data_IF_925461670855
#
_entry.id   IF_925461670855
#
_cell.length_a   1.000
_cell.length_b   1.000
_cell.length_c   1.000
_cell.angle_alpha   90.00
_cell.angle_beta   90.00
_cell.angle_gamma   90.00
#
_symmetry.space_group_name_H-M   'P 1'
#
loop_
_entity.id
_entity.type
_entity.pdbx_description
1 polymer ?
#
# COMPACT_ATOMS: atom_id res chain seq x y z
N UNK A 1 -4.92 29.64 33.15
CA UNK A 1 -3.42 29.44 33.64
C UNK A 1 -3.28 28.09 33.46
N UNK A 2 -4.08 27.17 34.44
CA UNK A 2 -3.47 25.96 34.77
C UNK A 2 -4.00 25.04 33.17
N UNK A 3 -5.39 25.02 32.63
CA UNK A 3 -5.49 24.46 31.64
C UNK A 3 -4.52 24.62 30.07
N UNK A 4 -4.72 26.05 30.34
CA UNK A 4 -3.42 26.45 28.91
C UNK A 4 -1.72 25.62 28.99
N UNK A 5 -1.62 25.44 30.05
CA UNK A 5 0.00 24.67 30.48
C UNK A 5 -0.05 23.15 30.37
N UNK A 6 -1.22 22.57 30.64
CA UNK A 6 -1.84 20.90 30.37
C UNK A 6 -1.60 20.68 28.91
N UNK A 7 -2.50 22.04 27.97
CA UNK A 7 -2.44 21.16 26.79
C UNK A 7 -0.68 21.51 26.62
N UNK A 8 0.04 22.54 26.49
CA UNK A 8 0.81 22.87 25.94
C UNK A 8 1.78 21.25 26.30
N UNK A 9 1.58 21.14 27.50
CA UNK A 9 2.39 19.90 28.03
C UNK A 9 2.43 18.61 26.76
N UNK A 10 0.59 18.27 26.93
CA UNK A 10 0.44 17.40 26.17
C UNK A 10 0.97 17.52 24.68
N UNK A 11 1.10 18.59 23.74
CA UNK A 11 1.84 18.65 22.64
C UNK A 11 3.05 18.24 22.49
N UNK A 12 4.08 18.94 23.53
CA UNK A 12 5.30 18.70 23.94
C UNK A 12 5.54 17.11 23.87
N UNK A 13 4.49 16.33 24.59
CA UNK A 13 4.50 15.05 25.09
C UNK A 13 4.51 14.27 22.86
N UNK A 14 3.19 15.07 22.86
CA UNK A 14 3.18 13.76 21.52
C UNK A 14 4.16 14.62 20.81
N UNK A 15 5.08 15.41 20.31
CA UNK A 15 6.10 15.86 19.27
C UNK A 15 7.44 15.05 19.78
N UNK A 16 7.06 14.31 21.25
CA UNK A 16 8.66 13.19 21.29
C UNK A 16 7.67 11.98 21.10
N UNK A 17 6.73 12.00 21.44
CA UNK A 17 5.96 10.40 20.50
C UNK A 17 6.21 10.62 19.13
N UNK A 18 5.94 11.38 18.48
CA UNK A 18 6.54 11.42 16.79
C UNK A 18 8.11 11.55 16.32
N UNK A 19 8.80 11.96 17.10
CA UNK A 19 10.26 11.71 17.17
C UNK A 19 11.26 10.49 17.70
N UNK A 20 10.21 9.79 18.62
CA UNK A 20 10.17 8.11 19.19
C UNK A 20 9.73 7.32 18.13
N UNK A 21 9.03 7.75 17.05
CA UNK A 21 8.21 6.91 15.91
C UNK A 21 9.67 7.02 14.82
N UNK A 22 9.86 8.10 14.37
CA UNK A 22 10.81 8.02 13.38
C UNK A 22 11.96 6.94 13.80
N UNK A 23 12.59 7.34 15.40
CA UNK A 23 13.55 6.38 15.46
C UNK A 23 13.22 4.73 16.07
N UNK A 24 11.81 4.45 15.48
CA UNK A 24 11.71 2.96 15.69
C UNK A 24 11.50 2.96 17.23
N UNK A 25 11.28 3.88 18.21
CA UNK A 25 11.52 3.40 19.46
C UNK A 25 9.44 3.64 20.10
N UNK A 26 9.89 2.39 19.61
CA UNK A 26 7.81 2.34 19.75
C UNK A 26 6.89 2.39 21.27
N UNK A 27 7.93 1.59 21.89
CA UNK A 27 7.63 1.85 23.44
C UNK A 27 7.15 3.13 24.25
N UNK A 28 8.73 3.72 23.35
CA UNK A 28 8.75 5.09 24.07
C UNK A 28 7.76 5.77 23.42
N UNK A 29 7.43 5.79 22.59
CA UNK A 29 6.47 6.72 21.53
C UNK A 29 4.84 6.60 22.26
N UNK A 30 4.65 5.20 22.39
CA UNK A 30 3.33 4.84 23.03
C UNK A 30 3.19 5.63 24.72
N UNK A 31 4.64 5.56 25.09
CA UNK A 31 4.73 5.76 26.41
C UNK A 31 4.11 7.29 26.36
N UNK A 32 4.83 8.47 25.86
CA UNK A 32 4.23 9.69 24.94
C UNK A 32 3.07 10.15 25.23
N UNK A 33 2.31 8.93 23.93
CA UNK A 33 1.24 9.24 23.98
C UNK A 33 0.07 8.95 25.09
N UNK A 34 0.47 8.02 26.29
CA UNK A 34 0.03 7.72 27.06
C UNK A 34 -0.05 9.25 28.49
N UNK A 35 1.10 9.57 28.58
CA UNK A 35 1.54 10.44 29.19
C UNK A 35 0.58 12.15 28.70
N UNK A 36 0.57 12.23 27.26
CA UNK A 36 -0.50 13.55 26.48
C UNK A 36 -1.81 13.27 26.85
N UNK A 37 -2.19 12.00 26.96
CA UNK A 37 -3.85 12.13 27.17
C UNK A 37 -4.32 11.72 28.31
N UNK A 38 -3.00 11.60 29.77
CA UNK A 38 -3.34 11.99 31.48
C UNK A 38 -3.48 13.35 31.40
N UNK A 39 -2.73 14.06 30.64
CA UNK A 39 -3.00 15.67 30.89
C UNK A 39 -4.55 16.31 30.75
N UNK A 40 -5.08 15.57 29.85
CA UNK A 40 -6.45 15.97 29.52
C UNK A 40 -7.63 15.34 30.75
N UNK A 41 -8.39 16.25 31.36
CA UNK A 41 -9.27 15.70 31.98
C UNK A 41 -10.15 14.44 31.32
N UNK A 42 -11.44 13.50 31.80
CA UNK A 42 -12.24 12.64 30.87
C UNK A 42 -13.24 13.66 30.31
N UNK A 43 -13.62 15.24 30.98
CA UNK A 43 -15.00 15.79 30.12
C UNK A 43 -14.06 16.71 29.06
N UNK A 44 -12.65 16.79 28.90
CA UNK A 44 -12.63 17.62 27.87
C UNK A 44 -12.90 17.87 26.45
N UNK A 45 -12.49 18.68 26.12
CA UNK A 45 -13.41 19.47 24.92
C UNK A 45 -12.77 20.26 24.25
N UNK A 46 -10.96 19.53 24.40
CA UNK A 46 -10.08 20.04 23.82
C UNK A 46 -9.88 19.57 22.41
N UNK A 47 -9.71 20.36 21.37
CA UNK A 47 -9.71 20.25 19.73
C UNK A 47 -8.55 18.92 19.31
N UNK A 48 -7.54 18.88 20.49
CA UNK A 48 -6.51 18.49 20.12
C UNK A 48 -6.57 17.11 20.81
N UNK A 49 -7.36 16.83 21.74
CA UNK A 49 -7.39 15.29 22.16
C UNK A 49 -7.83 14.07 20.66
N UNK A 50 -8.82 14.69 20.40
CA UNK A 50 -9.22 13.74 18.77
C UNK A 50 -7.87 13.66 18.23
N UNK A 51 -7.12 13.95 18.27
CA UNK A 51 -5.60 14.26 17.56
C UNK A 51 -4.81 13.08 18.05
N UNK A 52 -4.59 13.14 19.32
CA UNK A 52 -3.95 12.52 20.00
C UNK A 52 -4.23 10.78 20.17
N UNK A 53 -5.40 10.74 20.20
CA UNK A 53 -6.24 9.68 20.30
C UNK A 53 -6.10 8.86 18.76
N UNK A 54 -5.94 9.64 17.80
CA UNK A 54 -5.97 8.77 16.96
C UNK A 54 -3.94 8.81 16.23
N UNK A 55 -3.43 9.36 16.91
CA UNK A 55 -1.96 9.33 16.69
C UNK A 55 -1.44 7.70 17.55
N UNK A 56 -1.97 7.75 18.40
CA UNK A 56 -1.85 6.30 19.54
C UNK A 56 -2.29 5.09 18.82
N UNK A 57 -3.77 5.32 18.38
CA UNK A 57 -4.45 4.36 17.57
C UNK A 57 -3.55 3.99 16.33
N UNK A 58 -2.95 4.95 15.56
CA UNK A 58 -2.23 4.68 14.51
C UNK A 58 -0.97 4.17 14.67
N UNK A 59 -0.29 4.18 15.72
CA UNK A 59 1.09 3.73 16.28
C UNK A 59 0.81 1.91 16.98
N UNK A 60 -0.73 1.63 17.75
CA UNK A 60 -1.31 0.54 17.69
C UNK A 60 -1.43 -0.45 16.73
N UNK A 61 -2.03 0.76 15.37
CA UNK A 61 -2.82 -0.39 14.75
C UNK A 61 -1.15 -0.79 13.97
N UNK A 62 -0.28 0.02 13.64
CA UNK A 62 1.25 -0.36 12.91
C UNK A 62 1.84 -1.54 13.99
N UNK A 63 1.98 -1.33 15.07
CA UNK A 63 2.26 -3.01 16.02
C UNK A 63 1.48 -4.13 15.95
N UNK A 64 0.48 -3.73 15.08
CA UNK A 64 -0.91 -4.81 14.72
C UNK A 64 -1.64 -5.12 15.74
N UNK A 65 -1.85 -4.08 16.63
CA UNK A 65 -2.47 -4.39 18.17
C UNK A 65 -4.25 -3.73 17.41
N UNK A 66 -4.75 -4.07 16.68
CA UNK A 66 -5.36 -3.91 15.90
C UNK A 66 -6.77 -3.21 16.91
N UNK A 67 -7.53 -4.02 17.85
CA UNK A 67 -8.45 -4.11 18.86
C UNK A 67 -8.00 -2.72 19.46
N UNK A 68 -6.96 -2.35 19.91
CA UNK A 68 -6.91 -1.45 20.76
C UNK A 68 -6.69 0.07 19.74
N UNK A 69 -6.05 -0.14 18.37
CA UNK A 69 -6.41 0.84 17.93
C UNK A 69 -8.14 1.03 17.57
N UNK A 70 -8.70 0.16 17.39
CA UNK A 70 -9.96 0.39 17.23
C UNK A 70 -10.53 1.47 18.04
N UNK A 71 -10.23 0.74 19.26
CA UNK A 71 -10.60 1.63 20.74
C UNK A 71 -10.37 3.21 20.70
N UNK A 72 -9.08 3.50 20.40
CA UNK A 72 -8.74 4.74 20.17
C UNK A 72 -9.44 5.39 19.35
N UNK A 73 -9.38 4.86 17.93
CA UNK A 73 -9.91 5.57 16.76
C UNK A 73 -11.65 5.73 17.29
N UNK A 74 -12.32 4.97 18.03
CA UNK A 74 -13.51 5.06 18.22
C UNK A 74 -14.08 6.63 19.05
N UNK A 75 -13.06 6.44 20.08
CA UNK A 75 -12.83 7.67 21.17
C UNK A 75 -12.35 8.84 20.05
N UNK A 76 -11.70 8.95 19.70
CA UNK A 76 -11.16 9.93 18.59
C UNK A 76 -12.51 10.50 17.95
N UNK A 77 -13.29 9.57 17.58
CA UNK A 77 -14.55 9.77 16.68
C UNK A 77 -15.46 10.42 17.53
N UNK A 78 -15.77 9.80 18.72
CA UNK A 78 -16.91 10.48 20.31
C UNK A 78 -16.22 11.82 20.25
N UNK A 79 -15.08 12.00 20.60
CA UNK A 79 -14.70 13.49 21.09
C UNK A 79 -14.87 14.22 19.76
N UNK A 80 -14.75 14.08 19.14
CA UNK A 80 -14.55 15.00 17.29
C UNK A 80 -15.87 15.34 17.11
N UNK A 81 -16.89 14.27 17.26
CA UNK A 81 -18.53 14.17 17.22
C UNK A 81 -18.30 15.41 18.47
N UNK A 82 -18.83 15.25 19.62
CA UNK A 82 -18.92 16.28 20.73
C UNK A 82 -18.53 17.76 20.66
N UNK A 83 -16.98 17.71 19.98
CA UNK A 83 -16.59 19.18 19.60
C UNK A 83 -16.99 19.95 18.29
N UNK A 84 -17.72 19.34 17.91
CA UNK A 84 -18.48 19.43 16.45
C UNK A 84 -17.29 19.53 15.23
N UNK A 85 -15.83 18.92 15.79
CA UNK A 85 -15.01 19.20 14.25
C UNK A 85 -14.59 18.22 13.06
N UNK A 86 -15.68 18.87 12.50
CA UNK A 86 -15.71 18.17 10.83
C UNK A 86 -14.37 17.21 10.12
N UNK A 87 -13.49 18.01 10.49
CA UNK A 87 -12.10 17.52 10.07
C UNK A 87 -11.38 16.28 11.13
N UNK A 88 -11.69 16.43 12.13
CA UNK A 88 -11.18 15.21 13.38
C UNK A 88 -11.97 14.08 13.15
N UNK A 89 -13.40 14.59 12.78
CA UNK A 89 -14.12 13.15 12.48
C UNK A 89 -14.23 12.59 11.27
N UNK A 90 -13.66 13.29 10.25
CA UNK A 90 -13.66 12.27 8.80
C UNK A 90 -11.95 11.78 8.79
N UNK A 91 -11.18 12.19 9.62
CA UNK A 91 -9.79 11.05 10.29
C UNK A 91 -10.23 9.91 10.88
N UNK A 92 -11.05 10.27 12.16
CA UNK A 92 -11.27 8.96 12.87
C UNK A 92 -12.14 7.90 12.09
N UNK A 93 -13.13 8.14 11.59
CA UNK A 93 -13.95 7.60 10.25
C UNK A 93 -13.02 6.80 9.21
N UNK A 94 -11.93 7.70 8.58
CA UNK A 94 -11.15 7.01 7.96
C UNK A 94 -10.23 5.86 8.29
N UNK A 95 -9.72 6.35 9.89
CA UNK A 95 -8.94 5.19 10.56
C UNK A 95 -9.81 4.44 10.79
N UNK A 96 -11.14 4.53 11.23
CA UNK A 96 -11.97 3.08 11.27
C UNK A 96 -11.80 2.24 10.17
N UNK A 97 -12.60 2.80 9.22
CA UNK A 97 -12.31 2.49 7.56
C UNK A 97 -11.53 1.12 7.17
N UNK A 98 -10.31 1.95 7.68
CA UNK A 98 -8.90 1.08 7.36
C UNK A 98 -8.70 -0.10 8.59
N UNK A 99 -8.97 -0.48 10.07
CA UNK A 99 -9.45 -1.39 10.12
C UNK A 99 -10.92 -2.02 9.91
N UNK A 100 -11.66 -1.73 9.46
CA UNK A 100 -12.47 -2.15 8.62
C UNK A 100 -12.02 -3.34 7.62
N UNK A 101 -11.33 -2.77 6.61
CA UNK A 101 -10.75 -2.69 5.66
C UNK A 101 -10.10 -4.42 5.71
N UNK A 102 -9.04 -3.99 7.14
CA UNK A 102 -8.12 -4.91 7.64
C UNK A 102 -8.90 -6.38 8.23
N UNK A 103 -9.85 -5.94 8.00
CA UNK A 103 -10.94 -7.51 9.12
C UNK A 103 -12.19 -7.71 7.74
N UNK A 104 -11.82 -7.21 6.55
CA UNK A 104 -12.12 -7.99 5.49
C UNK A 104 -13.68 -7.18 4.99
N UNK A 105 -14.64 -6.29 6.60
CA UNK A 105 -15.66 -5.77 6.16
C UNK A 105 -15.80 -4.66 5.48
N UNK A 106 -16.32 -5.45 3.80
CA UNK A 106 -16.10 -4.52 2.87
C UNK A 106 -17.56 -3.37 2.73
N UNK A 107 -18.64 -4.09 4.12
CA UNK A 107 -19.57 -2.89 3.33
C UNK A 107 -19.34 -1.72 4.56
N UNK A 108 -19.09 -2.46 5.32
CA UNK A 108 -18.55 -1.21 6.76
C UNK A 108 -17.10 -0.31 6.58
N UNK A 109 -16.32 -0.90 5.46
CA UNK A 109 -15.38 -0.38 4.90
C UNK A 109 -16.24 0.66 4.26
N UNK A 110 -16.97 0.47 3.42
CA UNK A 110 -17.69 1.39 2.34
C UNK A 110 -18.30 2.40 2.88
N UNK A 111 -19.16 2.07 3.62
CA UNK A 111 -19.77 2.97 4.50
C UNK A 111 -18.87 4.17 5.41
N UNK A 112 -17.78 3.85 5.74
CA UNK A 112 -16.98 4.68 6.45
C UNK A 112 -16.07 5.93 6.02
N UNK A 113 -15.73 5.01 4.45
CA UNK A 113 -14.94 6.00 3.92
C UNK A 113 -16.10 7.14 3.30
N UNK A 114 -17.44 6.92 3.08
CA UNK A 114 -17.76 7.46 2.19
C UNK A 114 -18.38 8.61 3.67
N UNK A 115 -19.02 8.21 4.75
CA UNK A 115 -18.77 9.20 5.90
C UNK A 115 -17.95 10.17 5.94
N UNK A 116 -16.41 9.28 5.74
CA UNK A 116 -15.47 10.15 6.34
C UNK A 116 -15.47 11.32 5.12
N UNK A 117 -15.69 10.62 4.09
CA UNK A 117 -15.52 11.90 2.68
C UNK A 117 -16.46 13.34 2.64
N UNK A 118 -17.52 12.57 3.21
CA UNK A 118 -18.48 13.63 3.52
C UNK A 118 -17.82 14.82 4.34
N UNK A 119 -17.50 14.12 5.64
CA UNK A 119 -16.93 15.44 6.94
C UNK A 119 -15.86 15.89 6.12
N UNK A 120 -14.67 15.19 5.19
CA UNK A 120 -13.85 16.22 4.89
C UNK A 120 -13.82 17.10 3.96
N UNK A 121 -15.17 16.91 3.10
CA UNK A 121 -15.74 18.09 1.92
C UNK A 121 -16.14 19.23 2.84
N UNK A 122 -17.15 18.95 4.44
CA UNK A 122 -17.38 19.90 4.64
C UNK A 122 -16.51 20.98 5.92
N UNK A 123 -15.95 19.74 6.55
CA UNK A 123 -14.05 20.73 6.93
C UNK A 123 -13.34 21.23 6.14
N UNK A 124 -13.93 21.26 5.16
CA UNK A 124 -12.72 21.82 3.76
C UNK A 124 -11.10 21.46 3.57
N UNK A 125 -10.82 19.88 4.07
CA UNK A 125 -9.54 19.57 3.99
C UNK A 125 -9.44 18.90 2.83
N UNK A 126 -8.88 19.78 1.72
CA UNK A 126 -8.66 19.01 0.81
C UNK A 126 -7.44 18.14 0.59
N UNK A 127 -6.47 17.56 1.19
CA UNK A 127 -5.44 16.92 1.59
C UNK A 127 -6.17 15.73 2.55
N UNK A 128 -6.84 15.72 3.27
CA UNK A 128 -7.53 14.74 3.68
C UNK A 128 -8.32 13.77 2.99
N UNK A 129 -9.77 14.64 1.90
CA UNK A 129 -10.21 14.04 1.17
C UNK A 129 -9.71 13.44 0.25
N UNK A 130 -8.46 13.49 -0.42
CA UNK A 130 -7.45 12.91 -1.27
C UNK A 130 -6.94 11.31 -0.96
N UNK A 131 -6.83 11.67 0.44
CA UNK A 131 -6.45 10.18 1.29
C UNK A 131 -7.38 9.52 1.57
N UNK A 132 -8.62 10.01 1.40
CA UNK A 132 -10.10 9.46 1.81
C UNK A 132 -10.37 8.61 0.55
N UNK A 133 -10.10 9.63 -0.74
CA UNK A 133 -10.29 9.31 -2.02
C UNK A 133 -9.73 8.27 -2.22
N UNK A 134 -8.39 8.17 -2.18
CA UNK A 134 -7.13 7.32 -2.67
C UNK A 134 -7.77 5.94 -1.99
N UNK A 135 -8.15 6.04 -0.80
CA UNK A 135 -7.89 4.29 -0.03
C UNK A 135 -9.68 3.87 -0.50
N UNK A 136 -10.85 4.60 -0.72
CA UNK A 136 -11.89 4.22 -1.58
C UNK A 136 -10.99 3.40 -3.38
N UNK A 137 -10.26 4.50 -3.57
CA UNK A 137 -9.81 3.56 -5.10
C UNK A 137 -9.38 2.45 -4.74
N UNK A 138 -8.72 2.00 -4.07
CA UNK A 138 -7.98 0.64 -3.71
C UNK A 138 -8.56 -0.13 -3.35
N UNK A 139 -10.15 0.32 -2.67
CA UNK A 139 -10.88 -0.67 -2.21
C UNK A 139 -11.55 -1.32 -2.93
N UNK A 140 -12.19 -0.22 -4.39
CA UNK A 140 -12.91 -0.63 -5.47
C UNK A 140 -12.04 -1.69 -6.39
N UNK A 141 -10.68 -0.93 -6.65
CA UNK A 141 -9.38 -2.04 -7.41
C UNK A 141 -9.49 -3.42 -7.09
N UNK A 142 -9.39 -3.56 -5.73
CA UNK A 142 -9.33 -4.65 -4.60
C UNK A 142 -10.59 -5.70 -5.14
N UNK A 143 -11.71 -5.02 -5.57
CA UNK A 143 -13.01 -5.72 -5.54
C UNK A 143 -13.21 -6.16 -7.53
N UNK A 144 -12.53 -5.41 -8.25
CA UNK A 144 -12.30 -5.48 -9.52
C UNK A 144 -13.45 -4.58 -10.21
N UNK A 145 -13.84 -3.45 -9.69
CA UNK A 145 -14.64 -2.24 -9.93
C UNK A 145 -13.36 -1.23 -10.29
N UNK A 146 -13.23 -1.51 -12.05
CA UNK A 146 -11.97 -0.69 -12.23
C UNK A 146 -12.89 0.70 -12.51
N UNK A 147 -14.04 0.63 -13.02
CA UNK A 147 -14.41 2.16 -13.33
C UNK A 147 -14.95 3.19 -12.10
N UNK A 148 -14.85 2.95 -11.02
CA UNK A 148 -15.20 3.29 -9.78
C UNK A 148 -13.86 3.41 -9.45
N UNK A 149 -13.02 2.45 -9.40
CA UNK A 149 -11.08 2.87 -8.98
C UNK A 149 -10.65 4.14 -9.82
N UNK A 150 -11.18 4.48 -11.15
CA UNK A 150 -10.97 5.26 -11.78
C UNK A 150 -11.15 6.81 -11.48
N UNK A 151 -12.16 7.04 -11.01
CA UNK A 151 -12.84 8.19 -10.74
C UNK A 151 -12.79 8.68 -9.08
N UNK A 152 -12.19 7.10 -8.17
CA UNK A 152 -11.67 8.12 -6.73
C UNK A 152 -10.32 8.51 -6.70
N UNK A 153 -9.93 7.90 -7.72
CA UNK A 153 -8.14 8.25 -7.81
C UNK A 153 -8.35 9.56 -8.80
N UNK A 154 -9.17 9.65 -9.32
CA UNK A 154 -8.90 10.94 -9.88
C UNK A 154 -9.30 11.99 -9.20
N UNK A 155 -10.49 12.15 -8.57
CA UNK A 155 -11.00 12.79 -7.44
C UNK A 155 -9.91 13.40 -6.27
N UNK A 156 -8.80 11.89 -6.05
CA UNK A 156 -8.02 11.44 -5.26
C UNK A 156 -7.13 12.62 -5.56
N UNK A 157 -6.52 13.13 -6.66
CA UNK A 157 -5.66 13.31 -7.31
C UNK A 157 -5.93 15.46 -7.46
N UNK A 158 -7.44 15.34 -7.74
CA UNK A 158 -7.56 16.25 -7.78
C UNK A 158 -7.69 17.05 -6.90
N UNK A 159 -7.94 16.38 -5.72
CA UNK A 159 -7.57 17.27 -4.21
C UNK A 159 -6.35 17.47 -3.15
N UNK A 160 -5.37 16.03 -4.02
CA UNK A 160 -4.12 16.55 -3.77
C UNK A 160 -3.65 17.82 -4.55
N UNK A 161 -4.02 18.21 -5.50
CA UNK A 161 -3.44 19.30 -6.68
C UNK A 161 -4.36 20.81 -5.98
N UNK A 162 -5.19 20.70 -5.31
CA UNK A 162 -6.05 21.56 -4.26
C UNK A 162 -5.31 22.27 -3.34
N UNK A 163 -4.71 20.80 -2.47
CA UNK A 163 -4.29 20.79 -1.47
C UNK A 163 -2.41 21.34 -1.73
N UNK A 164 -1.87 21.78 -3.09
CA UNK A 164 -0.50 21.66 -3.25
C UNK A 164 0.47 20.64 -2.58
N UNK A 165 -0.08 19.27 -2.71
CA UNK A 165 0.75 18.14 -1.54
C UNK A 165 1.31 17.51 -2.54
N UNK A 166 2.42 17.48 -3.73
CA UNK A 166 2.86 17.02 -4.51
C UNK A 166 3.74 15.32 -3.86
N UNK A 167 3.28 15.05 -2.72
CA UNK A 167 4.02 13.82 -2.35
C UNK A 167 3.01 12.48 -2.84
N UNK A 168 1.51 12.74 -2.36
CA UNK A 168 0.60 11.21 -2.55
C UNK A 168 0.07 11.35 -3.36
N UNK A 169 0.32 12.62 -4.43
CA UNK A 169 -0.15 12.57 -5.66
C UNK A 169 0.70 12.15 -6.67
N UNK A 170 2.12 11.40 -6.27
CA UNK A 170 2.83 10.43 -6.81
C UNK A 170 2.47 9.16 -6.97
N UNK A 171 1.68 8.87 -5.56
CA UNK A 171 1.56 7.56 -5.64
C UNK A 171 -0.04 7.48 -6.14
N UNK A 172 -0.67 8.38 -6.28
CA UNK A 172 -1.92 8.25 -6.70
C UNK A 172 -2.11 7.93 -8.25
N UNK A 173 -0.95 8.64 -8.96
CA UNK A 173 -0.93 8.59 -10.17
C UNK A 173 0.12 7.34 -10.68
N UNK A 174 1.20 6.28 -9.90
CA UNK A 174 1.32 5.11 -9.74
C UNK A 174 -0.09 4.48 -9.58
N UNK A 175 -1.00 4.62 -9.13
CA UNK A 175 -2.24 3.63 -8.76
C UNK A 175 -3.31 3.67 -10.35
N UNK A 176 -3.44 5.07 -10.34
CA UNK A 176 -3.90 5.21 -11.70
C UNK A 176 -2.97 4.56 -13.05
N UNK A 177 -2.03 4.45 -12.95
CA UNK A 177 -1.44 3.78 -13.87
C UNK A 177 -1.52 1.93 -13.53
N UNK A 178 -1.60 1.51 -12.32
CA UNK A 178 -1.14 -0.03 -12.20
C UNK A 178 -2.84 -0.29 -13.00
N UNK A 179 -3.90 0.60 -12.32
CA UNK A 179 -4.92 0.18 -13.00
C UNK A 179 -5.41 0.51 -14.43
N UNK A 180 -5.09 1.50 -15.29
CA UNK A 180 -4.72 1.43 -16.62
C UNK A 180 -4.20 -0.27 -17.12
N UNK A 181 -3.38 -0.16 -16.79
CA UNK A 181 -2.48 -1.80 -16.87
C UNK A 181 -3.06 -2.64 -17.09
N UNK A 182 -3.87 -3.25 -15.89
CA UNK A 182 -4.83 -4.32 -15.54
C UNK A 182 -5.92 -4.50 -16.92
N UNK A 183 -6.40 -3.10 -17.34
CA UNK A 183 -7.36 -2.69 -18.11
C UNK A 183 -6.82 -2.95 -19.34
N UNK A 184 -5.27 -3.28 -19.76
CA UNK A 184 -5.01 -2.69 -21.14
C UNK A 184 -4.81 -1.74 -21.99
N UNK A 185 -5.09 -0.81 -21.15
CA UNK A 185 -5.22 0.93 -21.35
C UNK A 185 -3.71 1.62 -20.97
N UNK A 186 -2.63 1.21 -22.07
CA UNK A 186 -1.69 1.14 -21.94
C UNK A 186 -1.24 2.50 -22.09
N UNK A 187 -1.57 3.26 -22.86
CA UNK A 187 -1.38 4.94 -23.31
C UNK A 187 -1.72 5.53 -22.24
N UNK A 188 -2.66 5.71 -21.73
CA UNK A 188 -3.05 6.38 -20.47
C UNK A 188 -2.10 5.50 -19.47
N UNK A 189 -2.19 4.64 -19.30
CA UNK A 189 -1.31 4.25 -18.01
C UNK A 189 0.28 4.54 -17.78
N UNK A 190 0.91 4.73 -19.23
CA UNK A 190 2.33 5.39 -19.27
C UNK A 190 1.99 6.91 -18.76
N UNK A 191 1.33 7.51 -19.25
CA UNK A 191 0.88 9.00 -18.99
C UNK A 191 1.12 9.27 -17.58
N UNK A 192 -0.05 8.57 -17.09
CA UNK A 192 0.28 8.42 -15.40
C UNK A 192 1.45 8.29 -14.66
N UNK A 193 1.62 7.47 -14.91
CA UNK A 193 3.31 6.79 -14.59
C UNK A 193 4.24 7.58 -14.79
N UNK A 194 4.82 8.62 -16.15
CA UNK A 194 5.56 9.32 -16.75
C UNK A 194 5.62 10.27 -15.60
N UNK A 195 4.12 10.96 -15.02
CA UNK A 195 3.93 12.36 -14.58
C UNK A 195 4.51 11.82 -13.10
N UNK A 196 3.59 10.42 -12.63
CA UNK A 196 4.38 10.44 -11.19
C UNK A 196 5.42 10.05 -11.10
N UNK A 197 6.40 9.58 -12.03
CA UNK A 197 8.04 9.72 -12.07
C UNK A 197 8.56 10.82 -11.70
N UNK A 198 8.35 11.58 -13.03
CA UNK A 198 8.42 12.97 -12.72
C UNK A 198 8.35 13.74 -11.37
N UNK A 199 7.09 13.63 -10.99
CA UNK A 199 6.88 14.45 -9.61
C UNK A 199 8.29 13.24 -8.56
N UNK A 200 7.89 12.41 -8.53
CA UNK A 200 9.38 11.74 -7.77
C UNK A 200 10.75 11.83 -7.88
N UNK A 201 11.12 11.89 -9.23
CA UNK A 201 12.38 12.52 -9.31
C UNK A 201 12.30 14.05 -8.70
N UNK A 202 11.96 14.96 -8.88
CA UNK A 202 11.69 16.56 -8.88
C UNK A 202 12.09 16.48 -6.90
N UNK A 203 11.30 15.30 -6.57
CA UNK A 203 11.15 15.62 -4.99
C UNK A 203 12.59 14.54 -4.29
N UNK A 204 12.95 14.05 -5.46
CA UNK A 204 14.43 13.36 -4.92
C UNK A 204 13.95 11.77 -3.71
N UNK A 205 12.30 11.39 -4.51
CA UNK A 205 11.62 10.43 -3.87
C UNK A 205 12.25 8.82 -4.31
N UNK A 206 13.39 8.57 -4.23
CA UNK A 206 13.84 7.18 -4.80
C UNK A 206 12.98 6.12 -4.34
N UNK A 207 11.97 5.53 -3.65
CA UNK A 207 10.93 4.49 -3.61
C UNK A 207 10.51 5.03 -4.43
N UNK A 208 9.11 5.77 -4.54
CA UNK A 208 8.03 5.89 -5.91
C UNK A 208 8.98 6.03 -7.33
N UNK A 209 10.23 6.82 -7.27
CA UNK A 209 11.10 6.50 -8.76
C UNK A 209 10.97 5.10 -9.04
N UNK A 210 11.34 4.13 -8.28
CA UNK A 210 11.70 2.82 -8.97
C UNK A 210 10.37 2.31 -9.10
N UNK A 211 9.28 2.28 -8.23
CA UNK A 211 8.28 1.49 -8.44
C UNK A 211 7.42 2.11 -9.31
N UNK A 212 7.30 3.03 -10.02
CA UNK A 212 6.87 3.81 -11.24
C UNK A 212 7.70 3.52 -12.63
N UNK A 213 9.13 3.50 -12.07
CA UNK A 213 9.96 3.09 -13.46
C UNK A 213 10.08 1.01 -13.57
N UNK A 214 9.50 0.89 -12.33
CA UNK A 214 8.98 -0.74 -12.68
C UNK A 214 7.68 -1.06 -13.38
N UNK A 215 6.42 -0.20 -12.89
CA UNK A 215 4.96 -0.52 -13.26
C UNK A 215 5.62 0.23 -15.12
N UNK A 216 6.59 1.30 -15.05
CA UNK A 216 6.33 1.62 -16.57
C UNK A 216 7.09 0.26 -17.67
N UNK A 217 7.78 -0.41 -17.11
CA UNK A 217 8.34 -2.01 -18.08
C UNK A 217 7.22 -3.00 -17.87
N UNK A 218 6.44 -2.56 -17.16
CA UNK A 218 5.30 -3.79 -17.77
C UNK A 218 4.37 -3.30 -18.38
N UNK A 219 4.25 -2.16 -18.46
CA UNK A 219 3.49 -0.99 -19.65
C UNK A 219 3.82 -1.27 -20.82
N UNK A 220 5.38 -1.52 -20.97
CA UNK A 220 6.37 -1.32 -22.61
C UNK A 220 5.81 -3.13 -22.57
N UNK A 221 5.91 -3.59 -21.89
CA UNK A 221 5.98 -5.14 -22.09
C UNK A 221 4.89 -5.72 -22.80
N UNK A 222 3.43 -5.00 -21.87
CA UNK A 222 2.18 -5.51 -22.68
C UNK A 222 1.77 -4.16 -24.08
N UNK A 223 2.79 -3.28 -24.07
CA UNK A 223 2.86 -2.93 -25.54
C UNK A 223 3.48 -3.64 -26.37
N UNK A 224 4.31 -4.81 -26.27
CA UNK A 224 5.47 -5.77 -26.96
C UNK A 224 6.26 -4.76 -27.36
N UNK A 225 6.67 -3.90 -26.70
CA UNK A 225 8.36 -3.29 -26.81
C UNK A 225 9.21 -4.07 -25.51
N UNK A 226 9.55 -4.92 -25.75
CA UNK A 226 9.99 -6.16 -25.10
C UNK A 226 11.71 -4.94 -24.64
N UNK A 227 11.94 -4.55 -25.98
CA UNK A 227 13.87 -4.20 -25.75
C UNK A 227 13.39 -3.01 -24.72
N UNK A 228 12.13 -2.03 -24.91
CA UNK A 228 12.12 -0.73 -23.66
C UNK A 228 11.93 -1.52 -22.18
N UNK A 229 10.97 -1.99 -22.49
CA UNK A 229 10.66 -2.69 -21.15
C UNK A 229 12.04 -3.39 -20.31
N UNK A 230 13.15 -3.96 -21.04
CA UNK A 230 14.17 -4.38 -20.36
C UNK A 230 14.73 -3.41 -19.83
N UNK A 231 14.90 -2.21 -21.15
CA UNK A 231 15.70 -0.98 -20.15
C UNK A 231 15.38 -0.85 -18.72
N UNK A 232 13.94 -0.19 -18.79
CA UNK A 232 13.14 0.06 -17.74
C UNK A 232 13.35 -0.40 -16.61
N UNK A 233 13.17 -2.13 -16.45
CA UNK A 233 13.38 -2.91 -15.65
C UNK A 233 15.37 -3.11 -15.48
N UNK A 234 16.01 -3.07 -15.91
CA UNK A 234 17.26 -2.91 -15.47
C UNK A 234 17.57 -1.73 -14.73
N UNK A 235 17.00 -0.49 -15.39
CA UNK A 235 17.13 0.87 -14.35
C UNK A 235 16.61 0.49 -12.90
N UNK A 236 15.17 -0.10 -12.95
CA UNK A 236 14.65 0.15 -11.34
C UNK A 236 15.63 -1.02 -10.78
N UNK A 237 16.19 -1.85 -11.43
CA UNK A 237 17.00 -2.81 -10.74
C UNK A 237 18.04 -2.35 -10.12
N UNK A 238 18.90 -1.41 -11.01
CA UNK A 238 20.06 -0.44 -10.62
C UNK A 238 19.85 -0.05 -9.33
N UNK A 239 18.86 0.59 -9.37
CA UNK A 239 18.43 1.65 -8.66
C UNK A 239 18.23 0.89 -7.31
N UNK A 240 17.55 -0.20 -6.92
CA UNK A 240 16.98 -1.31 -5.69
C UNK A 240 18.32 -1.68 -5.47
N UNK A 241 19.29 -2.14 -6.18
CA UNK A 241 20.75 -3.04 -5.76
C UNK A 241 21.63 -1.44 -5.07
N UNK A 242 21.47 -0.51 -5.90
CA UNK A 242 22.27 0.72 -4.79
C UNK A 242 21.66 1.08 -3.18
N UNK A 243 20.51 0.48 -3.35
CA UNK A 243 19.66 1.07 -2.17
C UNK A 243 19.45 -0.46 -0.71
N UNK A 244 20.38 -1.27 -1.44
CA UNK A 244 20.25 -2.16 -0.32
C UNK A 244 19.27 -2.81 -0.68
N UNK A 245 17.85 -2.26 -1.56
CA UNK A 245 16.79 -2.83 -1.11
C UNK A 245 15.91 -4.19 -1.85
N UNK A 246 16.09 -5.25 -1.29
CA UNK A 246 16.24 -6.85 -1.91
C UNK A 246 14.78 -6.82 -2.46
N UNK A 247 13.65 -6.10 -1.82
CA UNK A 247 12.46 -6.55 -2.18
C UNK A 247 11.73 -5.70 -3.08
N UNK A 248 12.34 -4.43 -3.21
CA UNK A 248 12.18 -3.74 -5.19
C UNK A 248 12.95 -4.55 -5.92
N UNK A 249 14.47 -5.12 -5.72
CA UNK A 249 15.02 -5.75 -6.72
C UNK A 249 14.61 -7.29 -7.11
N UNK A 250 13.70 -7.64 -6.17
CA UNK A 250 13.18 -8.96 -6.31
C UNK A 250 11.96 -8.77 -7.22
N UNK A 251 10.75 -7.75 -7.21
CA UNK A 251 10.13 -7.27 -7.83
C UNK A 251 10.93 -6.98 -9.35
N UNK A 252 11.76 -6.16 -9.47
CA UNK A 252 12.25 -6.14 -10.97
C UNK A 252 12.85 -7.41 -11.32
N UNK A 253 13.47 -8.53 -10.73
CA UNK A 253 13.60 -9.51 -10.98
C UNK A 253 12.41 -10.16 -11.57
N UNK A 254 11.45 -10.33 -11.17
CA UNK A 254 10.01 -10.92 -11.34
C UNK A 254 9.32 -10.24 -12.62
N UNK A 255 9.89 -8.84 -13.26
CA UNK A 255 9.53 -8.30 -13.95
C UNK A 255 10.07 -8.45 -15.67
N UNK A 256 11.47 -8.66 -15.42
CA UNK A 256 12.76 -9.15 -16.22
C UNK A 256 12.82 -10.54 -16.83
N UNK A 257 12.23 -11.58 -15.76
CA UNK A 257 11.81 -12.66 -16.03
C UNK A 257 10.48 -12.72 -16.93
N UNK A 258 9.73 -12.12 -17.10
CA UNK A 258 8.21 -11.99 -17.58
C UNK A 258 8.45 -11.65 -18.88
N UNK A 259 9.23 -10.82 -18.86
CA UNK A 259 9.64 -10.43 -20.51
C UNK A 259 10.88 -11.58 -21.10
N UNK A 260 11.60 -12.11 -20.27
CA UNK A 260 12.29 -12.80 -21.14
C UNK A 260 11.35 -13.95 -21.16
N UNK A 261 10.85 -14.54 -20.30
CA UNK A 261 9.27 -15.72 -21.15
C UNK A 261 8.73 -15.41 -22.04
N UNK A 262 7.94 -13.78 -22.21
CA UNK A 262 8.20 -13.70 -23.60
C UNK A 262 8.69 -13.55 -25.35
N UNK A 263 9.92 -13.37 -24.87
CA UNK A 263 11.13 -13.59 -25.78
C UNK A 263 11.06 -15.09 -26.28
N UNK A 264 10.31 -16.03 -25.38
CA UNK A 264 10.90 -17.58 -25.86
C UNK A 264 11.85 -18.01 -24.85
N UNK A 265 12.52 -17.17 -24.34
CA UNK A 265 14.19 -17.59 -23.19
C UNK A 265 13.94 -18.06 -21.79
N UNK A 266 12.99 -19.70 -22.19
CA UNK A 266 12.39 -20.04 -20.90
C UNK A 266 13.65 -20.55 -19.87
N UNK A 267 14.46 -20.93 -19.72
CA UNK A 267 15.55 -21.10 -19.27
C UNK A 267 16.07 -19.89 -18.54
N UNK A 268 16.15 -18.63 -19.48
CA UNK A 268 16.67 -18.08 -18.44
C UNK A 268 15.56 -17.34 -17.51
N UNK A 269 14.42 -17.08 -18.13
CA UNK A 269 13.30 -16.56 -17.31
C UNK A 269 13.66 -17.43 -15.70
N UNK A 270 13.33 -18.57 -16.15
CA UNK A 270 13.16 -20.20 -14.28
C UNK A 270 15.01 -19.54 -13.92
N UNK A 271 15.89 -18.88 -14.61
CA UNK A 271 17.34 -18.92 -13.47
C UNK A 271 17.09 -17.66 -13.20
N UNK A 272 16.52 -16.19 -13.62
CA UNK A 272 16.45 -15.04 -13.71
C UNK A 272 15.06 -14.87 -12.02
N UNK A 273 14.08 -15.65 -11.89
CA UNK A 273 12.84 -16.27 -10.87
C UNK A 273 13.62 -16.93 -9.65
N UNK A 274 14.37 -17.82 -10.07
CA UNK A 274 15.09 -18.05 -8.67
C UNK A 274 16.23 -17.22 -7.65
N UNK A 275 16.54 -16.61 -8.98
CA UNK A 275 17.97 -15.40 -8.12
C UNK A 275 15.83 -14.11 -7.44
N UNK A 276 15.34 -13.91 -8.35
CA UNK A 276 14.13 -13.16 -7.74
C UNK A 276 13.48 -13.51 -6.43
N UNK A 277 13.16 -15.02 -6.44
CA UNK A 277 13.07 -15.49 -5.36
C UNK A 277 13.64 -15.54 -4.02
N UNK A 278 15.25 -16.25 -4.25
CA UNK A 278 16.31 -15.90 -3.32
C UNK A 278 16.36 -14.21 -2.60
N UNK A 279 16.21 -13.81 -3.47
CA UNK A 279 16.27 -12.01 -2.98
C UNK A 279 15.41 -11.52 -1.90
N UNK A 280 14.00 -12.23 -2.32
CA UNK A 280 12.76 -11.92 -1.41
C UNK A 280 13.09 -12.69 -0.22
N UNK A 281 13.75 -13.87 -0.14
CA UNK A 281 14.21 -14.67 0.89
C UNK A 281 14.56 -13.54 2.30
N UNK A 282 12.89 -13.69 3.58
CA UNK A 282 13.77 -12.86 4.45
C UNK A 282 12.71 -11.73 4.48
N UNK A 283 12.14 -11.23 3.89
CA UNK A 283 11.32 -10.74 3.12
C UNK A 283 9.52 -10.39 3.82
N UNK A 284 9.35 -9.51 4.53
CA UNK A 284 8.35 -10.06 4.40
C UNK A 284 6.86 -9.90 3.63
N UNK A 285 7.05 -9.86 2.64
CA UNK A 285 6.28 -9.80 1.79
C UNK A 285 6.08 -11.37 0.68
N UNK A 286 5.34 -12.16 1.70
CA UNK A 286 5.09 -13.54 1.09
C UNK A 286 3.87 -13.50 0.22
N UNK A 287 3.46 -12.91 -0.36
CA UNK A 287 2.44 -12.85 -1.47
C UNK A 287 3.55 -12.56 -2.99
N UNK A 288 4.44 -11.86 -2.57
CA UNK A 288 5.37 -11.53 -3.99
C UNK A 288 6.16 -13.02 -4.04
N UNK A 289 6.53 -13.88 -2.92
CA UNK A 289 7.25 -15.14 -2.93
C UNK A 289 6.37 -15.61 -3.60
N UNK A 290 5.00 -16.17 -2.92
CA UNK A 290 4.09 -16.93 -3.40
C UNK A 290 3.86 -16.55 -4.94
N UNK A 291 3.60 -15.56 -5.60
CA UNK A 291 3.47 -15.21 -6.89
C UNK A 291 4.64 -15.25 -7.95
N UNK A 292 5.92 -15.59 -7.41
CA UNK A 292 6.78 -15.99 -7.70
C UNK A 292 7.50 -17.31 -8.18
N UNK A 293 6.98 -17.94 -7.55
CA UNK A 293 6.72 -19.29 -6.74
C UNK A 293 6.16 -20.14 -8.30
N UNK A 294 4.53 -19.59 -8.22
CA UNK A 294 3.93 -19.67 -8.83
C UNK A 294 4.16 -19.58 -10.70
N UNK A 295 4.51 -18.71 -10.71
CA UNK A 295 5.14 -17.98 -12.05
C UNK A 295 6.22 -19.01 -12.22
N UNK A 296 6.87 -19.24 -11.51
CA UNK A 296 8.07 -20.51 -11.81
C UNK A 296 7.43 -21.87 -11.89
N UNK A 297 6.79 -21.98 -11.28
CA UNK A 297 6.07 -23.93 -11.55
C UNK A 297 5.40 -23.42 -12.96
N UNK A 298 4.55 -22.62 -13.59
CA UNK A 298 3.91 -22.55 -14.55
C UNK A 298 4.73 -22.27 -16.25
N UNK A 299 6.04 -22.04 -15.47
CA UNK A 299 7.29 -21.93 -16.45
C UNK A 299 8.09 -23.47 -16.75
N UNK A 300 8.41 -23.82 -15.75
CA UNK A 300 8.78 -25.03 -15.57
C UNK A 300 7.66 -26.44 -15.93
N UNK A 301 6.53 -25.99 -16.22
CA UNK A 301 5.58 -27.00 -16.80
C UNK A 301 5.60 -26.94 -18.31
N UNK A 302 5.44 -25.37 -18.64
CA UNK A 302 5.93 -24.96 -20.32
C UNK A 302 6.87 -25.52 -20.55
N UNK A 303 8.27 -25.81 -20.43
CA UNK A 303 9.30 -26.77 -20.60
C UNK A 303 9.45 -28.02 -20.30
N UNK A 304 8.54 -28.51 -19.96
CA UNK A 304 7.82 -29.92 -19.62
C UNK A 304 8.56 -30.41 -18.43
N UNK A 305 9.25 -29.68 -17.30
CA UNK A 305 9.72 -29.94 -16.10
C UNK A 305 8.86 -30.46 -14.92
N UNK A 306 8.22 -31.26 -14.78
CA UNK A 306 6.70 -31.97 -14.39
C UNK A 306 7.25 -31.68 -12.69
N UNK A 307 8.24 -32.34 -12.46
CA UNK A 307 9.02 -32.15 -11.06
C UNK A 307 9.23 -30.82 -10.52
N UNK A 308 10.38 -29.80 -11.32
CA UNK A 308 10.01 -28.67 -10.82
C UNK A 308 8.81 -27.91 -10.63
N UNK A 309 7.82 -28.23 -11.86
CA UNK A 309 6.62 -27.08 -11.21
C UNK A 309 5.75 -27.97 -10.63
N UNK A 310 5.67 -29.05 -9.78
CA UNK A 310 5.42 -29.43 -8.69
C UNK A 310 6.08 -28.88 -7.58
N UNK A 311 7.39 -28.92 -7.29
CA UNK A 311 7.82 -28.35 -6.21
C UNK A 311 7.11 -26.69 -5.91
N UNK A 312 7.60 -26.25 -6.95
CA UNK A 312 7.63 -24.53 -6.86
C UNK A 312 5.69 -24.21 -6.73
N UNK A 313 5.25 -25.35 -7.16
CA UNK A 313 3.14 -25.29 -7.01
C UNK A 313 3.13 -25.60 -5.54
N UNK A 314 4.02 -26.66 -5.11
CA UNK A 314 3.45 -27.07 -3.38
C UNK A 314 3.96 -25.66 -2.80
N UNK A 315 5.07 -25.14 -2.78
CA UNK A 315 5.83 -24.26 -1.93
C UNK A 315 5.31 -22.60 -2.26
N UNK A 316 4.32 -22.49 -3.59
CA UNK A 316 3.63 -21.40 -3.67
C UNK A 316 2.27 -21.71 -2.64
N UNK A 317 1.48 -22.37 -2.61
CA UNK A 317 -0.05 -22.91 -1.85
C UNK A 317 0.73 -23.14 -0.70
N UNK A 318 1.72 -23.40 0.10
CA UNK A 318 2.45 -22.94 1.15
C UNK A 318 2.49 -21.77 1.71
N UNK A 319 3.05 -20.68 0.80
CA UNK A 319 2.79 -19.44 1.02
C UNK A 319 1.80 -18.88 0.93
N UNK A 320 0.56 -18.58 -0.21
CA UNK A 320 -0.49 -18.52 -0.26
C UNK A 320 -1.23 -18.67 1.06
N UNK A 321 -1.34 -19.83 1.88
CA UNK A 321 -1.86 -20.46 2.69
C UNK A 321 -1.52 -19.34 3.90
N UNK A 322 -0.44 -18.65 4.09
CA UNK A 322 0.58 -18.38 5.26
C UNK A 322 -0.33 -16.90 5.10
N UNK A 323 -0.62 -16.36 4.44
CA UNK A 323 -1.26 -14.54 3.92
C UNK A 323 -2.70 -15.08 3.73
N UNK A 324 -3.56 -16.11 3.34
CA UNK A 324 -4.95 -16.48 3.85
C UNK A 324 -5.73 -16.08 2.48
N UNK A 325 -4.53 -16.31 1.11
CA UNK A 325 -4.78 -15.86 -0.33
C UNK A 325 -6.07 -17.05 -1.08
N UNK A 326 -7.21 -17.18 -0.09
CA UNK A 326 -7.97 -18.19 -0.60
C UNK A 326 -8.22 -18.90 -2.22
N UNK A 327 -7.98 -17.81 -3.01
CA UNK A 327 -8.67 -17.75 -4.49
C UNK A 327 -7.02 -17.82 -5.26
N UNK A 328 -5.80 -17.40 -4.98
CA UNK A 328 -4.76 -18.13 -4.96
C UNK A 328 -4.36 -19.67 -5.01
N UNK A 329 -4.86 -20.10 -3.72
CA UNK A 329 -4.90 -21.36 -3.39
C UNK A 329 -5.60 -22.46 -4.09
N UNK A 330 -6.97 -21.91 -5.00
CA UNK A 330 -7.64 -22.97 -5.53
C UNK A 330 -7.12 -22.96 -6.91
N UNK A 331 -6.54 -22.17 -7.59
CA UNK A 331 -6.06 -21.49 -8.80
C UNK A 331 -4.78 -22.35 -8.93
N UNK A 332 -3.83 -22.40 -7.56
CA UNK A 332 -2.21 -23.33 -7.76
C UNK A 332 -2.49 -25.01 -7.51
N UNK A 333 -3.93 -25.19 -6.42
CA UNK A 333 -4.05 -26.28 -6.03
C UNK A 333 -4.91 -26.83 -8.26
N UNK A 334 -5.54 -26.45 -8.40
CA UNK A 334 -5.99 -27.27 -9.95
C UNK A 334 -4.53 -27.01 -11.12
N UNK A 335 -3.55 -26.45 -11.15
CA UNK A 335 -2.79 -26.54 -11.74
C UNK A 335 -1.79 -27.61 -11.56
N UNK A 336 -1.77 -27.59 -10.05
CA UNK A 336 -1.11 -29.13 -9.34
C UNK A 336 -1.45 -30.14 -9.55
N UNK A 337 -2.92 -30.64 -9.64
CA UNK A 337 -3.48 -31.57 -9.78
C UNK A 337 -3.24 -31.85 -11.56
N UNK A 338 -3.51 -31.02 -12.59
CA UNK A 338 -3.54 -30.98 -13.90
C UNK A 338 -2.06 -31.28 -14.22
N UNK A 339 -0.95 -31.92 -13.44
CA UNK A 339 0.42 -31.95 -14.03
C UNK A 339 0.21 -33.81 -13.88
N UNK A 340 1.05 -34.20 -14.73
CA UNK A 340 1.45 -35.39 -15.02
C UNK A 340 1.89 -36.19 -13.85
N UNK A 341 1.79 -37.27 -13.71
CA UNK A 341 2.46 -38.52 -12.81
C UNK A 341 4.40 -38.10 -12.35
#
# INVERSE_FOLDING_TARGET
>A
MQKSDDVERARLLVDLARVAEQHRETAKAQSFYDDALAEFADDSMDPFLPEVLRWKGTLLRERGETDAAFRCYTKSLEKATLIGSETAVAHALNCLGTIAQRRGDVKETERLYAQASEFAERGRDARLLGMIEQNRGVLASMRGDFGRAAEFYSNSLGAFELAGDAEPMSWVLNNLGILHTKIRNYDEARGHLERGRAIAVNRGDAVVENVTTLNLAEVWMGLGRLDTADRFCAMALEQAQRRGDHLSAAGALKVRAAIERQRGALDKSIATLRIAIFEAEGSEDRLLHAEMLRELGEISRAVGNAGAARSAFREAVDSFEAVGASQEIAEVRAQLHALPD
#
